data_IF_270504822083
#
_entry.id   IF_270504822083
#
_cell.length_a   1.000
_cell.length_b   1.000
_cell.length_c   1.000
_cell.angle_alpha   90.00
_cell.angle_beta   90.00
_cell.angle_gamma   90.00
#
_symmetry.space_group_name_H-M   'P 1'
#
loop_
_entity.id
_entity.type
_entity.pdbx_description
1 polymer ?
#
# COMPACT_ATOMS: atom_id res chain seq x y z
N UNK A 1 -41.01 7.78 53.91
CA UNK A 1 -40.85 6.10 52.83
C UNK A 1 -39.25 6.08 53.05
N UNK A 2 -39.08 5.20 53.73
CA UNK A 2 -36.89 4.82 54.28
C UNK A 2 -37.02 3.36 53.08
N UNK A 3 -36.46 3.50 52.45
CA UNK A 3 -35.89 2.18 51.61
C UNK A 3 -35.01 1.21 52.29
N UNK A 4 -35.94 0.05 52.79
CA UNK A 4 -34.64 -0.92 53.67
C UNK A 4 -33.73 -0.68 52.65
N UNK A 5 -32.04 -0.78 52.63
CA UNK A 5 -31.53 -1.78 51.86
C UNK A 5 -30.63 -2.65 52.45
N UNK A 6 -31.13 -3.71 52.23
CA UNK A 6 -31.22 -4.64 52.92
C UNK A 6 -29.10 -5.12 52.36
N UNK A 7 -28.47 -5.16 53.03
CA UNK A 7 -27.00 -5.69 52.85
C UNK A 7 -26.41 -7.06 53.02
N UNK A 8 -26.35 -7.44 51.79
CA UNK A 8 -26.00 -9.02 52.02
C UNK A 8 -24.42 -9.00 51.96
N UNK A 9 -23.63 -9.85 52.78
CA UNK A 9 -22.69 -9.83 52.86
C UNK A 9 -22.12 -11.68 52.65
N UNK A 10 -21.18 -11.38 51.90
CA UNK A 10 -20.53 -12.82 51.19
C UNK A 10 -19.18 -13.11 51.93
N UNK A 11 -18.40 -14.47 53.13
CA UNK A 11 -17.60 -14.71 52.71
C UNK A 11 -16.61 -15.21 52.15
N UNK A 12 -15.60 -14.59 51.98
CA UNK A 12 -14.78 -15.65 51.05
C UNK A 12 -13.53 -16.01 51.51
N UNK A 13 -12.64 -17.10 51.16
CA UNK A 13 -11.31 -17.70 51.89
C UNK A 13 -10.05 -16.82 51.19
N UNK A 14 -8.97 -16.54 52.10
CA UNK A 14 -8.01 -15.78 51.11
C UNK A 14 -7.74 -16.34 49.76
N UNK A 15 -7.95 -18.23 49.81
CA UNK A 15 -7.31 -18.86 48.59
C UNK A 15 -8.37 -18.49 47.13
N UNK A 16 -9.84 -18.32 47.74
CA UNK A 16 -10.97 -17.65 46.53
C UNK A 16 -11.09 -16.36 46.16
N UNK A 17 -10.21 -15.35 47.00
CA UNK A 17 -10.20 -14.16 46.76
C UNK A 17 -8.66 -13.81 46.00
N UNK A 18 -7.51 -14.84 45.81
CA UNK A 18 -6.53 -15.01 44.91
C UNK A 18 -6.97 -15.51 43.76
N UNK A 19 -7.77 -16.63 43.98
CA UNK A 19 -8.10 -17.07 42.64
C UNK A 19 -9.35 -16.63 41.60
N UNK A 20 -9.61 -15.68 42.17
CA UNK A 20 -10.82 -14.76 41.56
C UNK A 20 -9.91 -13.55 40.92
N UNK A 21 -9.12 -13.18 41.44
CA UNK A 21 -8.09 -12.06 40.64
C UNK A 21 -6.89 -12.64 40.52
N UNK A 22 -6.42 -13.56 40.15
CA UNK A 22 -5.91 -14.45 39.29
C UNK A 22 -6.62 -14.67 37.83
N UNK A 23 -7.86 -14.98 38.01
CA UNK A 23 -9.04 -15.54 36.93
C UNK A 23 -8.86 -14.40 36.67
N UNK A 24 -9.37 -12.94 36.89
CA UNK A 24 -9.95 -11.94 36.46
C UNK A 24 -8.24 -10.78 35.84
N UNK A 25 -7.44 -11.19 36.10
CA UNK A 25 -6.29 -11.14 35.61
C UNK A 25 -5.81 -11.64 34.40
N UNK A 26 -5.89 -13.06 34.05
CA UNK A 26 -5.40 -13.23 32.97
C UNK A 26 -6.43 -13.39 31.66
N UNK A 27 -8.19 -13.33 32.26
CA UNK A 27 -8.77 -12.55 31.16
C UNK A 27 -8.74 -11.04 30.83
N UNK A 28 -8.49 -10.56 31.76
CA UNK A 28 -7.80 -8.90 31.18
C UNK A 28 -6.60 -9.05 30.43
N UNK A 29 -5.90 -10.03 30.59
CA UNK A 29 -4.54 -9.87 29.92
C UNK A 29 -4.76 -10.32 28.70
N UNK A 30 -5.51 -11.49 28.47
CA UNK A 30 -5.99 -12.53 27.29
C UNK A 30 -6.90 -11.45 26.22
N UNK A 31 -7.96 -10.88 26.96
CA UNK A 31 -8.29 -9.84 26.19
C UNK A 31 -7.88 -8.75 25.67
N UNK A 32 -6.77 -8.06 26.07
CA UNK A 32 -5.76 -7.06 25.73
C UNK A 32 -4.84 -7.46 24.87
N UNK A 33 -4.23 -8.28 24.92
CA UNK A 33 -3.53 -9.56 23.91
C UNK A 33 -3.76 -9.50 22.96
N UNK A 34 -5.34 -10.23 22.45
CA UNK A 34 -6.05 -10.30 21.49
C UNK A 34 -6.59 -8.75 20.92
N UNK A 35 -7.06 -7.95 21.48
CA UNK A 35 -7.29 -6.51 20.94
C UNK A 35 -6.24 -5.94 20.16
N UNK A 36 -4.68 -6.06 20.71
CA UNK A 36 -3.90 -5.80 20.33
C UNK A 36 -3.57 -6.34 19.14
N UNK A 37 -3.34 -7.26 18.72
CA UNK A 37 -3.36 -8.52 17.34
C UNK A 37 -4.22 -8.02 16.61
N UNK A 38 -5.52 -7.74 17.20
CA UNK A 38 -6.63 -7.39 16.23
C UNK A 38 -6.43 -5.86 15.57
N UNK A 39 -5.84 -5.20 16.48
CA UNK A 39 -5.38 -3.56 15.79
C UNK A 39 -3.88 -3.47 15.27
N UNK A 40 -3.01 -4.04 15.51
CA UNK A 40 -2.55 -4.61 14.50
C UNK A 40 -2.23 -5.29 13.11
N UNK A 41 -3.19 -6.32 12.80
CA UNK A 41 -3.87 -6.69 11.68
C UNK A 41 -4.33 -5.62 11.32
N UNK A 42 -5.28 -5.08 11.47
CA UNK A 42 -6.04 -4.07 10.96
C UNK A 42 -5.42 -2.93 10.57
N UNK A 43 -4.53 -2.26 11.19
CA UNK A 43 -3.51 -1.59 10.35
C UNK A 43 -2.36 -2.16 9.57
N UNK A 44 -1.57 -3.39 9.52
CA UNK A 44 -1.13 -3.65 8.63
C UNK A 44 -2.03 -4.09 6.98
N UNK A 45 -3.25 -4.95 7.45
CA UNK A 45 -4.34 -4.36 5.97
C UNK A 45 -4.36 -2.93 5.35
N UNK A 46 -4.92 -1.94 5.87
CA UNK A 46 -5.09 -0.51 5.85
C UNK A 46 -3.80 0.01 5.18
N UNK A 47 -2.82 -0.32 5.63
CA UNK A 47 -1.29 0.47 5.26
C UNK A 47 -1.22 -0.42 3.64
N UNK A 48 -1.43 -1.79 3.71
CA UNK A 48 -1.41 -2.71 2.59
C UNK A 48 -1.86 -1.85 1.56
N UNK A 49 -3.37 -2.02 1.94
CA UNK A 49 -4.83 -1.08 0.96
C UNK A 49 -4.29 0.00 0.51
N UNK A 50 -3.61 1.27 1.09
CA UNK A 50 -2.81 2.39 0.83
C UNK A 50 -2.43 2.10 -0.16
N UNK A 51 -0.59 1.61 0.22
CA UNK A 51 0.17 1.35 -0.79
C UNK A 51 -0.73 0.85 -2.41
N UNK A 52 -1.30 -0.42 -2.50
CA UNK A 52 -2.32 -0.43 -3.10
C UNK A 52 -2.65 0.30 -4.03
N UNK A 53 -3.42 1.06 -3.59
CA UNK A 53 -4.30 2.51 -3.37
C UNK A 53 -3.27 3.81 -4.51
N UNK A 54 -2.20 4.15 -3.93
CA UNK A 54 -1.14 4.85 -4.60
C UNK A 54 -0.33 4.20 -5.77
N UNK A 55 -0.08 2.97 -5.35
CA UNK A 55 0.85 2.56 -6.88
C UNK A 55 -0.67 2.23 -7.99
N UNK A 56 -1.39 2.51 -7.84
CA UNK A 56 -2.95 2.77 -8.92
C UNK A 56 -2.82 3.88 -9.40
N UNK A 57 -3.02 4.90 -8.42
CA UNK A 57 -2.99 6.47 -8.41
C UNK A 57 -1.66 6.83 -9.20
N UNK A 58 -0.72 6.29 -8.89
CA UNK A 58 0.99 6.43 -10.21
C UNK A 58 0.80 6.00 -10.94
N UNK A 59 0.37 5.01 -11.36
CA UNK A 59 0.14 4.51 -12.06
C UNK A 59 -0.80 4.88 -13.42
N UNK A 60 -1.83 4.97 -13.27
CA UNK A 60 -2.65 5.96 -13.90
C UNK A 60 -2.53 7.50 -14.26
N UNK A 61 -1.38 8.35 -13.28
CA UNK A 61 -1.24 9.38 -13.77
C UNK A 61 0.59 9.72 -14.18
N UNK A 62 0.93 8.28 -13.92
CA UNK A 62 2.32 8.37 -14.50
C UNK A 62 2.97 9.25 -16.21
N UNK A 63 1.49 9.27 -16.92
CA UNK A 63 2.72 9.57 -18.34
C UNK A 63 2.11 11.17 -18.26
N UNK A 64 1.30 11.67 -17.44
CA UNK A 64 1.15 13.29 -17.13
C UNK A 64 1.75 13.64 -16.13
N UNK A 65 2.37 12.61 -15.40
CA UNK A 65 2.80 13.40 -14.32
C UNK A 65 4.64 13.07 -14.86
N UNK A 66 5.18 12.66 -15.47
CA UNK A 66 6.47 12.02 -16.09
C UNK A 66 6.49 13.58 -17.63
N UNK A 67 5.32 13.83 -18.11
CA UNK A 67 4.81 15.35 -19.01
C UNK A 67 5.19 16.23 -18.06
N UNK A 68 4.98 16.66 -16.80
CA UNK A 68 4.89 17.66 -16.13
C UNK A 68 6.41 18.00 -15.83
N UNK A 69 7.28 16.57 -15.53
CA UNK A 69 8.67 17.29 -14.67
C UNK A 69 9.79 17.60 -16.00
N UNK A 70 9.20 17.05 -17.30
CA UNK A 70 9.61 17.17 -18.43
C UNK A 70 9.88 18.30 -19.13
N UNK A 71 8.67 19.08 -18.81
CA UNK A 71 8.31 20.57 -19.25
C UNK A 71 9.32 21.38 -17.95
N UNK A 72 9.05 20.90 -16.75
CA UNK A 72 9.82 21.86 -15.40
C UNK A 72 11.03 21.40 -15.05
N UNK A 73 12.13 21.24 -16.32
CA UNK A 73 13.45 21.51 -16.20
C UNK A 73 14.17 22.96 -16.27
N UNK A 74 13.36 24.02 -15.66
CA UNK A 74 13.82 25.32 -15.68
C UNK A 74 14.38 25.94 -14.28
N UNK A 75 13.65 25.30 -13.22
CA UNK A 75 14.06 25.61 -12.20
C UNK A 75 15.04 24.85 -10.98
N UNK A 76 16.38 24.33 -11.61
CA UNK A 76 16.86 23.84 -10.33
C UNK A 76 17.65 24.66 -9.49
N UNK A 77 17.10 24.78 -8.10
CA UNK A 77 17.60 25.41 -7.10
C UNK A 77 16.87 24.15 -6.12
N UNK A 78 18.12 23.63 -5.54
CA UNK A 78 18.15 23.09 -4.41
C UNK A 78 16.51 21.98 -3.90
N UNK A 79 16.97 20.66 -4.48
CA UNK A 79 15.42 20.13 -3.43
C UNK A 79 16.42 19.49 -2.15
N UNK A 80 15.45 20.11 -0.57
CA UNK A 80 16.13 19.64 0.61
C UNK A 80 16.00 17.97 0.46
N UNK A 81 14.41 17.68 0.25
CA UNK A 81 13.83 16.50 0.25
C UNK A 81 14.59 15.10 -0.59
N UNK A 82 14.49 14.12 0.58
CA UNK A 82 15.56 13.24 0.18
C UNK A 82 14.38 11.94 -0.62
N UNK A 83 14.93 11.04 -1.33
CA UNK A 83 13.58 10.20 -2.09
C UNK A 83 13.13 9.44 -1.05
N UNK A 84 13.74 9.15 0.46
CA UNK A 84 12.97 8.51 1.32
C UNK A 84 11.68 9.05 1.49
N UNK A 85 12.41 10.67 2.13
CA UNK A 85 11.35 11.36 2.52
C UNK A 85 9.89 11.33 1.80
N UNK A 86 10.19 11.08 0.19
CA UNK A 86 9.31 12.05 -0.39
C UNK A 86 7.84 10.73 -0.66
N UNK A 87 8.74 9.19 -0.34
CA UNK A 87 8.25 7.74 -0.85
C UNK A 87 7.28 8.09 0.58
N UNK A 88 8.15 8.22 1.71
CA UNK A 88 7.59 7.78 3.49
C UNK A 88 5.98 8.51 3.38
N UNK A 89 6.11 10.42 2.42
CA UNK A 89 5.02 11.10 2.77
C UNK A 89 3.72 10.05 1.69
N UNK A 90 4.47 9.87 0.71
CA UNK A 90 3.11 9.28 -0.29
C UNK A 90 2.80 7.99 0.23
N UNK A 91 3.82 7.61 1.64
CA UNK A 91 3.06 6.17 1.37
C UNK A 91 2.16 6.31 2.80
N UNK A 92 2.28 7.14 3.66
CA UNK A 92 1.06 7.50 4.54
C UNK A 92 -0.31 8.58 4.40
N UNK A 93 0.04 9.23 3.11
CA UNK A 93 -0.95 10.25 2.58
C UNK A 93 -2.62 9.03 2.92
N UNK A 94 -3.58 9.76 3.65
CA UNK A 94 -4.71 9.19 3.76
C UNK A 94 -5.65 10.01 2.54
N UNK A 95 -5.76 10.86 1.36
CA UNK A 95 -6.69 11.56 1.22
C UNK A 95 -7.28 11.44 -0.27
N UNK A 96 -8.41 12.20 -1.18
CA UNK A 96 -8.61 11.67 -1.96
C UNK A 96 -7.64 11.82 -3.48
N UNK A 97 -8.02 10.81 -4.59
CA UNK A 97 -7.21 10.84 -5.80
C UNK A 97 -6.57 11.86 -6.55
N UNK A 98 -7.34 13.09 -6.30
CA UNK A 98 -7.44 14.27 -6.63
C UNK A 98 -6.39 15.26 -5.63
N UNK A 99 -6.30 14.87 -4.53
CA UNK A 99 -6.18 16.00 -3.68
C UNK A 99 -4.36 15.27 -3.81
N UNK A 100 -4.24 14.08 -3.44
CA UNK A 100 -2.84 13.56 -4.14
C UNK A 100 -2.23 13.83 -4.93
N UNK A 101 -2.70 13.90 -5.92
CA UNK A 101 -2.31 14.03 -7.51
C UNK A 101 -2.04 15.72 -7.54
N UNK A 102 -2.57 16.09 -7.18
CA UNK A 102 -2.25 17.80 -6.76
C UNK A 102 -1.36 17.88 -6.15
N UNK A 103 -1.19 17.35 -4.89
CA UNK A 103 -0.10 17.62 -3.91
C UNK A 103 1.35 17.07 -4.68
N UNK A 104 1.30 16.15 -5.36
CA UNK A 104 2.24 15.69 -6.36
C UNK A 104 2.79 16.51 -7.23
N UNK A 105 1.62 17.12 -8.26
CA UNK A 105 2.08 18.05 -9.37
C UNK A 105 2.67 19.25 -8.54
N UNK A 106 1.83 20.02 -7.92
CA UNK A 106 2.36 21.50 -6.98
C UNK A 106 3.91 21.48 -6.71
N UNK A 107 4.73 20.30 -6.55
CA UNK A 107 5.91 20.64 -6.69
C UNK A 107 6.61 19.29 -7.95
N UNK A 108 7.51 20.33 -9.15
CA UNK A 108 8.46 19.69 -9.80
C UNK A 108 9.37 18.91 -9.43
N UNK A 109 9.78 19.38 -8.68
CA UNK A 109 10.95 18.58 -7.81
C UNK A 109 10.11 17.43 -7.12
N UNK A 110 9.47 17.39 -6.77
CA UNK A 110 8.42 16.22 -6.03
C UNK A 110 8.15 15.24 -7.11
N UNK A 111 7.37 15.82 -7.72
CA UNK A 111 7.16 14.88 -9.57
C UNK A 111 8.25 14.01 -9.49
N UNK A 112 9.70 14.97 -9.79
CA UNK A 112 10.63 14.39 -10.71
C UNK A 112 11.55 13.07 -9.76
N UNK A 113 11.16 13.55 -8.35
CA UNK A 113 11.37 12.35 -7.63
C UNK A 113 10.61 11.11 -7.47
N UNK A 114 9.43 11.58 -7.46
CA UNK A 114 8.36 10.48 -7.58
C UNK A 114 8.33 9.36 -8.76
N UNK A 115 8.70 10.32 -10.00
CA UNK A 115 9.09 9.40 -11.71
C UNK A 115 10.06 9.16 -11.83
N UNK A 116 11.21 9.45 -10.89
CA UNK A 116 12.24 8.74 -11.13
C UNK A 116 12.89 7.34 -10.48
N UNK A 117 11.66 7.58 -8.92
CA UNK A 117 11.61 6.20 -8.43
C UNK A 117 11.08 5.19 -8.92
N UNK A 118 9.78 5.47 -9.86
CA UNK A 118 9.00 4.87 -9.91
C UNK A 118 9.70 4.10 -11.43
N UNK A 119 10.52 4.80 -12.31
CA UNK A 119 10.74 4.29 -13.38
C UNK A 119 12.34 3.29 -13.46
N UNK A 120 12.58 3.65 -12.05
CA UNK A 120 13.77 2.78 -11.32
C UNK A 120 13.33 1.81 -11.12
N UNK A 121 12.34 1.54 -10.08
CA UNK A 121 11.30 0.41 -9.53
C UNK A 121 11.16 -0.49 -10.87
N UNK A 122 10.33 0.40 -11.49
CA UNK A 122 9.94 -0.47 -12.90
C UNK A 122 10.61 -0.94 -13.72
N UNK A 123 11.49 -0.80 -13.96
CA UNK A 123 13.07 -1.60 -14.43
C UNK A 123 13.57 -2.47 -13.46
N UNK A 124 13.38 -2.67 -12.47
CA UNK A 124 13.40 -3.61 -11.39
C UNK A 124 12.60 -4.74 -11.18
N UNK A 125 11.15 -4.62 -11.96
CA UNK A 125 10.41 -5.14 -11.91
C UNK A 125 10.50 -6.31 -13.57
N UNK A 126 10.98 -5.33 -14.06
CA UNK A 126 11.67 -5.93 -15.58
C UNK A 126 12.41 -6.90 -16.03
N UNK A 127 13.65 -6.66 -14.58
CA UNK A 127 14.64 -7.79 -14.61
C UNK A 127 14.02 -8.64 -13.94
N UNK A 128 13.05 -8.68 -13.16
CA UNK A 128 12.70 -9.85 -11.73
C UNK A 128 11.58 -10.37 -13.22
N UNK A 129 10.98 -9.86 -13.59
CA UNK A 129 9.93 -10.71 -14.78
C UNK A 129 10.84 -11.57 -15.76
N UNK A 130 11.70 -10.61 -16.31
CA UNK A 130 12.64 -11.54 -17.08
C UNK A 130 13.59 -12.85 -16.82
N UNK A 131 13.48 -13.17 -15.22
CA UNK A 131 14.16 -14.23 -15.21
C UNK A 131 13.56 -15.67 -15.04
N UNK A 132 12.02 -15.03 -15.07
CA UNK A 132 10.69 -15.86 -15.24
C UNK A 132 9.86 -16.68 -16.01
N UNK A 133 9.03 -17.39 -16.26
CA UNK A 133 8.35 -17.17 -17.43
C UNK A 133 7.50 -16.51 -18.29
N UNK A 134 7.10 -16.67 -19.51
CA UNK A 134 6.35 -16.52 -20.19
C UNK A 134 4.93 -15.51 -19.48
N UNK A 135 4.74 -16.38 -18.41
CA UNK A 135 3.46 -15.48 -17.56
C UNK A 135 3.86 -13.72 -17.27
N UNK A 136 5.19 -14.49 -16.42
CA UNK A 136 5.82 -12.61 -15.52
C UNK A 136 5.93 -11.87 -16.26
N UNK A 137 6.79 -12.64 -18.15
CA UNK A 137 7.30 -11.32 -18.87
C UNK A 137 5.51 -10.84 -19.32
N UNK A 138 4.35 -11.40 -19.67
CA UNK A 138 3.52 -10.91 -20.11
C UNK A 138 2.92 -9.90 -19.05
N UNK A 139 2.76 -10.25 -17.84
CA UNK A 139 2.90 -9.15 -16.82
C UNK A 139 3.24 -7.85 -17.11
N UNK A 140 4.72 -7.64 -17.17
CA UNK A 140 5.59 -6.78 -17.57
C UNK A 140 5.28 -6.19 -18.85
N UNK A 141 4.94 -6.63 -19.72
CA UNK A 141 4.56 -6.26 -20.59
C UNK A 141 3.37 -5.63 -20.84
N UNK A 142 2.14 -6.23 -20.23
CA UNK A 142 0.79 -6.08 -20.16
C UNK A 142 0.81 -4.35 -19.16
N UNK A 143 1.59 -4.27 -17.75
CA UNK A 143 1.24 -3.20 -17.48
C UNK A 143 2.43 -1.77 -17.79
N UNK A 144 3.56 -2.36 -19.03
CA UNK A 144 3.80 -1.37 -19.48
C UNK A 144 3.55 -0.78 -20.60
N UNK A 145 2.57 -1.79 -21.45
CA UNK A 145 1.73 -0.97 -22.48
C UNK A 145 0.37 -0.31 -21.70
N UNK A 146 0.14 -0.32 -20.67
CA UNK A 146 -1.28 0.57 -20.41
C UNK A 146 -1.01 1.34 -19.50
N UNK A 147 0.34 1.51 -19.10
CA UNK A 147 0.51 3.21 -18.15
C UNK A 147 1.84 3.58 -18.93
N UNK A 148 2.83 2.76 -19.05
CA UNK A 148 4.10 3.42 -19.24
C UNK A 148 4.90 4.12 -20.76
N UNK A 149 3.87 3.26 -21.61
CA UNK A 149 4.35 3.51 -22.85
C UNK A 149 3.78 5.27 -23.69
N UNK A 150 3.79 6.00 -24.43
CA UNK A 150 3.61 7.13 -24.60
C UNK A 150 1.79 6.99 -25.18
N UNK A 151 1.77 5.91 -25.77
CA UNK A 151 0.45 5.30 -26.13
C UNK A 151 -0.22 4.63 -25.36
N UNK A 152 -1.52 4.74 -25.03
CA UNK A 152 -2.42 3.70 -24.06
C UNK A 152 -3.22 2.44 -25.10
N UNK A 153 -2.98 1.02 -24.59
CA UNK A 153 -3.39 0.75 -24.92
C UNK A 153 -4.70 -0.04 -24.48
N UNK A 154 -5.32 -0.82 -24.70
CA UNK A 154 -6.45 -1.24 -23.84
C UNK A 154 -6.61 -2.82 -23.31
N UNK A 155 -6.97 -3.73 -22.71
CA UNK A 155 -7.65 -4.89 -22.23
C UNK A 155 -7.66 -5.76 -23.22
N UNK A 156 -8.83 -5.24 -24.22
CA UNK A 156 -9.02 -6.16 -25.64
C UNK A 156 -7.77 -6.14 -26.16
N UNK A 157 -7.23 -5.05 -26.47
CA UNK A 157 -6.15 -5.24 -27.57
C UNK A 157 -4.96 -5.99 -27.18
N UNK A 158 -4.96 -6.45 -25.73
CA UNK A 158 -3.63 -6.63 -25.25
C UNK A 158 -3.87 -8.28 -24.72
N UNK A 159 -5.24 -8.81 -25.02
CA UNK A 159 -6.22 -9.73 -25.50
C UNK A 159 -5.62 -10.43 -26.21
N UNK A 160 -5.84 -9.77 -27.30
CA UNK A 160 -5.87 -10.19 -28.19
C UNK A 160 -4.27 -10.22 -29.41
N UNK A 161 -3.33 -9.39 -28.27
CA UNK A 161 -2.14 -9.14 -28.80
C UNK A 161 -0.91 -10.47 -28.26
N UNK A 162 -1.63 -10.81 -26.91
CA UNK A 162 -0.84 -11.90 -26.41
C UNK A 162 -1.47 -13.54 -26.68
N UNK A 163 -2.90 -13.76 -27.18
CA UNK A 163 -3.77 -14.48 -27.54
C UNK A 163 -4.45 -15.28 -25.82
N UNK A 164 -4.73 -14.12 -25.18
CA UNK A 164 -5.66 -14.91 -23.83
C UNK A 164 -6.86 -13.72 -23.58
N UNK A 165 -7.41 -14.66 -22.39
CA UNK A 165 -9.08 -14.06 -22.25
C UNK A 165 -8.90 -12.31 -21.53
N UNK A 166 -9.52 -11.82 -21.67
CA UNK A 166 -9.44 -10.43 -20.95
C UNK A 166 -9.35 -10.38 -19.53
N UNK A 167 -9.93 -11.58 -18.77
CA UNK A 167 -9.77 -11.89 -17.50
C UNK A 167 -8.27 -12.09 -16.99
N UNK A 168 -7.67 -13.15 -18.12
CA UNK A 168 -6.70 -12.89 -17.65
C UNK A 168 -5.34 -11.98 -17.83
N UNK A 169 -5.78 -10.83 -18.81
CA UNK A 169 -5.06 -9.42 -18.84
C UNK A 169 -5.24 -9.08 -17.70
N UNK A 170 -6.69 -8.81 -16.89
CA UNK A 170 -6.73 -8.39 -15.92
C UNK A 170 -6.45 -9.02 -14.53
N UNK A 171 -6.08 -10.06 -13.99
CA UNK A 171 -5.03 -11.08 -13.49
C UNK A 171 -3.76 -10.60 -13.35
N UNK A 172 -3.40 -10.22 -14.58
CA UNK A 172 -1.87 -9.84 -15.02
C UNK A 172 -1.82 -8.33 -14.49
N UNK A 173 -2.78 -7.55 -14.25
CA UNK A 173 -2.50 -6.29 -13.92
C UNK A 173 -2.46 -6.09 -12.80
N UNK A 174 -3.52 -6.85 -11.71
CA UNK A 174 -3.83 -7.07 -10.17
C UNK A 174 -2.34 -7.52 -9.86
N UNK A 175 -1.91 -8.73 -10.72
CA UNK A 175 -0.65 -9.02 -9.76
C UNK A 175 0.70 -8.24 -10.12
N UNK A 176 0.75 -7.67 -11.50
CA UNK A 176 1.92 -6.59 -11.31
C UNK A 176 1.85 -5.15 -10.45
N UNK A 177 0.70 -4.53 -10.59
CA UNK A 177 0.12 -3.77 -9.21
C UNK A 177 0.29 -4.25 -7.73
N UNK A 178 0.23 -5.13 -7.43
CA UNK A 178 0.54 -5.66 -6.25
C UNK A 178 2.17 -5.92 -6.02
N UNK A 179 2.47 -6.71 -6.99
CA UNK A 179 4.30 -6.46 -7.23
C UNK A 179 4.81 -4.94 -7.00
N UNK A 180 3.98 -4.15 -8.03
CA UNK A 180 4.99 -2.71 -7.95
C UNK A 180 4.71 -2.08 -6.61
N UNK A 181 3.59 -2.02 -5.64
CA UNK A 181 3.44 -1.48 -4.78
C UNK A 181 4.66 -2.25 -3.83
N UNK A 182 4.83 -3.63 -3.46
CA UNK A 182 6.15 -4.36 -2.85
C UNK A 182 7.40 -2.73 -3.61
N UNK A 183 7.53 -3.14 -4.38
CA UNK A 183 9.26 -2.54 -5.00
C UNK A 183 9.01 -0.76 -5.03
N UNK A 184 7.56 0.07 -5.07
CA UNK A 184 7.59 1.18 -4.76
C UNK A 184 7.74 1.56 -3.16
N UNK A 185 7.28 1.16 -2.69
CA UNK A 185 7.17 1.31 -1.08
C UNK A 185 7.81 0.17 -0.33
N UNK A 186 8.48 -0.40 -0.39
CA UNK A 186 9.23 -1.67 0.24
C UNK A 186 10.35 -1.82 -0.19
N UNK A 187 11.26 -1.95 0.63
CA UNK A 187 12.67 -3.09 1.10
C UNK A 187 11.63 -4.26 2.07
N UNK A 188 10.56 -3.24 2.86
CA UNK A 188 10.09 -4.46 4.02
C UNK A 188 8.15 -4.78 2.48
N UNK A 189 8.28 -4.81 1.61
CA UNK A 189 7.54 -5.15 0.70
C UNK A 189 7.86 -6.53 0.33
N UNK A 190 8.50 -7.14 0.52
CA UNK A 190 9.45 -8.80 0.40
C UNK A 190 8.96 -9.47 1.50
N UNK A 191 8.27 -9.05 2.49
CA UNK A 191 8.19 -9.70 4.17
C UNK A 191 7.06 -10.78 3.53
N UNK A 192 5.74 -10.30 2.37
CA UNK A 192 4.15 -10.91 2.64
C UNK A 192 4.32 -11.73 1.19
N UNK A 193 5.05 -12.37 1.01
CA UNK A 193 4.76 -14.05 0.42
C UNK A 193 5.90 -14.80 1.17
#
# INVERSE_FOLDING_TARGET
MDMNNCVEFVALTKEEVEEMIAKAALAGASVAAETLEKAHQKEQKEMKDRRLHNTRLLLRNYRMLKESCSKAVYQKEHSEKTTEEVIEELMSMKASDGVIVNSIKESAERTGIIISHVDRMFDVYRMYCGKYGEKEKRQYKVIKSMYMTKEKSSAAELAKKFNVSKVTIYDDIKTAEERLSALFFGINGLRFY
#
